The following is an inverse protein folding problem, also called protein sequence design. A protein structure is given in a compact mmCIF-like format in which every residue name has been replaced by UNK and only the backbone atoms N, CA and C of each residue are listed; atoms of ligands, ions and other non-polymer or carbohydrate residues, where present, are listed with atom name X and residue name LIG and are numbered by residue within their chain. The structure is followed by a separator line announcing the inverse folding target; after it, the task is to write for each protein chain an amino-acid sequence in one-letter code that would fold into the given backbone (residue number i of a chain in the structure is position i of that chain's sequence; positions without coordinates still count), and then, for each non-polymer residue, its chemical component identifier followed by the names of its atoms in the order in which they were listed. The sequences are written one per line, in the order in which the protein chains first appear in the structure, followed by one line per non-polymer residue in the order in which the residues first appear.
data_IF_162629787791
#
_entry.id   IF_162629787791
#
_cell.length_a   1.000
_cell.length_b   1.000
_cell.length_c   1.000
_cell.angle_alpha   90.00
_cell.angle_beta   90.00
_cell.angle_gamma   90.00
#
_symmetry.space_group_name_H-M   'P 1'
#
loop_
_entity.id
_entity.type
_entity.pdbx_description
1 polymer ?
#
# COMPACT_ATOMS: atom_id res chain seq x y z
N UNK A 1 -32.44 -74.52 -50.67
CA UNK A 1 -32.40 -75.47 -51.40
C UNK A 1 -31.85 -74.16 -52.80
N UNK A 2 -30.92 -74.50 -53.63
CA UNK A 2 -30.53 -74.29 -54.79
C UNK A 2 -30.88 -73.23 -55.22
N UNK A 3 -30.24 -72.21 -56.22
CA UNK A 3 -27.81 -72.49 -57.04
C UNK A 3 -28.28 -71.21 -57.80
N UNK A 4 -26.49 -71.23 -58.36
CA UNK A 4 -26.29 -70.15 -58.71
C UNK A 4 -27.03 -70.32 -60.52
N UNK A 5 -26.42 -69.09 -60.91
CA UNK A 5 -26.10 -69.21 -62.33
C UNK A 5 -26.27 -67.57 -62.39
N UNK A 6 -24.78 -66.94 -62.79
CA UNK A 6 -24.11 -66.39 -64.03
C UNK A 6 -24.52 -65.67 -64.81
N UNK A 7 -24.33 -64.78 -65.81
CA UNK A 7 -23.10 -64.28 -66.09
C UNK A 7 -22.68 -63.45 -67.19
N UNK A 8 -21.62 -62.95 -67.35
CA UNK A 8 -20.96 -61.74 -68.13
C UNK A 8 -21.03 -60.48 -68.33
N UNK A 9 -20.16 -59.70 -68.33
CA UNK A 9 -18.89 -59.42 -69.44
C UNK A 9 -18.52 -58.70 -69.16
N UNK A 10 -16.70 -58.80 -69.20
CA UNK A 10 -15.53 -58.61 -70.30
C UNK A 10 -15.50 -56.60 -69.20
N UNK A 11 -14.46 -56.59 -69.52
CA UNK A 11 -12.94 -56.52 -69.55
C UNK A 11 -11.87 -55.49 -68.92
N UNK A 12 -10.54 -56.41 -68.82
CA UNK A 12 -9.04 -55.99 -69.32
C UNK A 12 -7.95 -54.60 -68.67
N UNK A 13 -7.41 -54.32 -67.80
CA UNK A 13 -6.06 -54.88 -67.74
C UNK A 13 -4.78 -54.67 -66.74
N UNK A 14 -4.02 -55.90 -66.46
CA UNK A 14 -3.19 -55.84 -65.61
C UNK A 14 -2.55 -54.35 -65.11
N UNK A 15 -1.90 -53.91 -64.57
CA UNK A 15 -0.31 -54.57 -62.99
C UNK A 15 0.88 -53.85 -63.47
N UNK A 16 1.88 -53.95 -62.91
CA UNK A 16 2.26 -53.86 -61.46
C UNK A 16 2.90 -53.10 -60.74
N UNK A 17 3.10 -53.41 -58.93
CA UNK A 17 4.68 -53.47 -58.59
C UNK A 17 4.81 -52.55 -57.25
N UNK A 18 4.98 -53.26 -56.84
CA UNK A 18 5.83 -52.47 -55.45
C UNK A 18 6.14 -50.78 -54.65
N UNK A 19 5.81 -51.23 -52.84
CA UNK A 19 6.29 -50.01 -52.45
C UNK A 19 5.80 -49.37 -51.19
N UNK A 20 6.21 -50.34 -49.93
CA UNK A 20 6.38 -49.68 -48.47
C UNK A 20 5.37 -49.73 -47.72
N UNK A 21 5.74 -50.10 -46.66
CA UNK A 21 4.61 -49.87 -45.31
C UNK A 21 5.31 -48.93 -44.61
N UNK A 22 4.52 -47.66 -44.42
CA UNK A 22 4.70 -46.96 -43.31
C UNK A 22 3.74 -45.97 -42.62
N UNK A 23 3.15 -46.51 -41.76
CA UNK A 23 1.87 -45.31 -40.93
C UNK A 23 2.66 -44.57 -40.65
N UNK A 24 2.71 -43.07 -40.94
CA UNK A 24 3.37 -41.77 -40.67
C UNK A 24 2.63 -41.49 -39.13
N UNK A 25 2.98 -41.60 -38.27
CA UNK A 25 2.53 -40.64 -36.91
C UNK A 25 2.06 -39.33 -37.40
N UNK A 26 1.13 -38.80 -37.64
CA UNK A 26 1.33 -37.27 -37.35
C UNK A 26 1.44 -37.13 -36.01
N UNK A 27 2.86 -36.45 -35.79
CA UNK A 27 3.20 -36.02 -34.43
C UNK A 27 2.19 -34.61 -34.52
N UNK A 28 1.17 -34.17 -33.78
CA UNK A 28 0.99 -32.58 -32.98
C UNK A 28 2.17 -32.15 -32.74
N UNK A 29 2.72 -31.33 -33.04
CA UNK A 29 3.96 -30.45 -32.64
C UNK A 29 2.99 -29.43 -31.79
N UNK A 30 2.76 -29.84 -30.73
CA UNK A 30 2.16 -28.58 -29.64
C UNK A 30 3.36 -27.45 -29.28
N UNK A 31 3.91 -26.59 -29.69
CA UNK A 31 4.80 -25.56 -29.74
C UNK A 31 4.48 -25.28 -28.13
N UNK A 32 4.75 -25.99 -26.98
CA UNK A 32 4.56 -25.88 -26.07
C UNK A 32 5.82 -24.20 -25.67
N UNK A 33 5.46 -23.11 -25.85
CA UNK A 33 6.46 -22.32 -25.28
C UNK A 33 6.82 -22.42 -24.01
N UNK A 34 7.17 -23.35 -24.00
CA UNK A 34 7.56 -23.33 -22.51
C UNK A 34 8.79 -21.83 -22.53
N UNK A 35 8.05 -20.66 -22.05
CA UNK A 35 8.89 -19.22 -21.46
C UNK A 35 9.63 -20.25 -20.31
N UNK A 36 10.94 -20.04 -19.63
CA UNK A 36 11.38 -20.49 -18.73
C UNK A 36 11.21 -19.71 -18.37
N UNK A 37 10.41 -19.97 -16.89
CA UNK A 37 9.86 -18.83 -15.65
C UNK A 37 10.93 -18.45 -15.22
N UNK A 38 11.17 -17.00 -15.43
CA UNK A 38 12.42 -16.80 -14.81
C UNK A 38 12.36 -17.01 -13.19
N UNK A 39 13.17 -17.26 -12.48
CA UNK A 39 13.47 -17.52 -11.32
C UNK A 39 14.91 -17.06 -10.29
N UNK A 40 14.71 -17.70 -9.06
CA UNK A 40 15.63 -16.78 -8.79
C UNK A 40 16.40 -15.53 -8.31
N UNK A 41 15.24 -14.52 -8.27
CA UNK A 41 15.60 -13.46 -8.15
C UNK A 41 15.54 -12.61 -9.65
N UNK A 42 15.36 -13.46 -10.20
CA UNK A 42 15.69 -13.07 -11.72
C UNK A 42 14.62 -12.12 -12.53
N UNK A 43 12.97 -12.64 -11.84
CA UNK A 43 11.87 -11.97 -12.59
C UNK A 43 11.47 -10.17 -12.60
N UNK A 44 11.22 -9.73 -13.31
CA UNK A 44 11.09 -8.65 -13.56
C UNK A 44 9.56 -8.46 -13.46
N UNK A 45 9.32 -6.98 -13.46
CA UNK A 45 8.06 -6.63 -13.01
C UNK A 45 6.62 -6.77 -14.00
N UNK A 46 6.04 -7.56 -13.46
CA UNK A 46 4.10 -8.15 -14.39
C UNK A 46 4.78 -9.58 -14.93
N UNK A 47 6.30 -10.25 -14.86
CA UNK A 47 7.01 -11.49 -14.98
C UNK A 47 5.99 -12.65 -14.13
N UNK A 48 5.81 -13.66 -14.44
CA UNK A 48 5.10 -14.84 -13.78
C UNK A 48 5.75 -15.03 -12.24
N UNK A 49 5.27 -15.33 -11.83
CA UNK A 49 6.11 -15.79 -10.34
C UNK A 49 5.64 -17.00 -9.64
N UNK A 50 6.28 -17.87 -8.74
CA UNK A 50 5.85 -19.22 -7.92
C UNK A 50 5.93 -19.07 -6.39
N UNK A 51 7.65 -17.87 -6.42
CA UNK A 51 7.81 -18.08 -5.14
C UNK A 51 8.51 -16.64 -4.89
N UNK A 52 8.29 -16.62 -3.29
CA UNK A 52 8.66 -14.90 -2.80
C UNK A 52 10.05 -14.52 -3.35
N UNK A 53 10.98 -15.55 -3.81
CA UNK A 53 12.41 -15.46 -4.03
C UNK A 53 12.49 -15.60 -5.82
N UNK A 54 11.44 -15.68 -6.87
CA UNK A 54 11.70 -15.37 -7.67
C UNK A 54 11.22 -13.98 -8.51
N UNK A 55 11.21 -12.83 -7.80
CA UNK A 55 11.08 -11.75 -7.99
C UNK A 55 12.48 -10.57 -7.60
N UNK A 56 12.99 -10.05 -8.95
CA UNK A 56 14.10 -9.03 -8.30
C UNK A 56 14.01 -8.24 -7.23
N UNK A 57 15.09 -7.78 -6.49
CA UNK A 57 15.54 -6.97 -5.39
C UNK A 57 14.05 -5.66 -5.16
N UNK A 58 13.46 -5.39 -4.67
CA UNK A 58 12.19 -4.18 -4.54
C UNK A 58 11.03 -4.80 -5.09
N UNK A 59 10.91 -6.15 -5.47
CA UNK A 59 9.66 -6.18 -5.85
C UNK A 59 9.57 -8.08 -4.88
N UNK A 60 8.23 -8.12 -5.40
CA UNK A 60 7.42 -8.88 -4.74
C UNK A 60 6.56 -10.03 -5.35
N UNK A 61 6.65 -11.38 -5.18
CA UNK A 61 5.41 -12.05 -5.44
C UNK A 61 4.12 -11.79 -4.97
N UNK A 62 3.23 -10.94 -6.04
CA UNK A 62 1.72 -11.27 -5.60
C UNK A 62 0.97 -11.74 -6.27
N UNK A 63 -0.09 -11.41 -6.10
CA UNK A 63 -1.21 -12.00 -7.06
C UNK A 63 -2.22 -11.09 -6.85
N UNK A 64 -3.12 -10.96 -7.73
CA UNK A 64 -4.64 -10.10 -7.73
C UNK A 64 -5.65 -10.85 -8.56
N UNK A 65 -6.53 -11.27 -7.88
CA UNK A 65 -7.38 -12.19 -8.27
C UNK A 65 -9.02 -11.42 -8.56
N UNK A 66 -9.29 -10.28 -7.94
CA UNK A 66 -10.03 -9.45 -8.89
C UNK A 66 -9.98 -9.02 -9.92
N UNK A 67 -8.77 -9.33 -10.33
CA UNK A 67 -8.68 -8.65 -12.14
C UNK A 67 -8.85 -10.07 -12.87
N UNK A 68 -8.83 -11.29 -12.33
CA UNK A 68 -9.12 -12.61 -13.32
C UNK A 68 -7.77 -13.30 -13.37
N UNK A 69 -6.92 -12.63 -12.64
CA UNK A 69 -5.41 -13.00 -12.73
C UNK A 69 -5.57 -14.42 -12.21
N UNK A 70 -4.79 -15.52 -13.27
CA UNK A 70 -4.86 -17.03 -12.12
C UNK A 70 -3.44 -17.18 -11.75
N UNK A 71 -2.69 -16.08 -11.89
CA UNK A 71 -1.37 -16.76 -11.60
C UNK A 71 -0.38 -15.37 -10.74
N UNK A 72 0.53 -15.41 -9.98
CA UNK A 72 0.82 -15.01 -9.42
C UNK A 72 1.99 -13.99 -10.48
N UNK A 73 2.10 -12.58 -10.27
CA UNK A 73 3.28 -12.14 -11.04
C UNK A 73 4.28 -10.96 -9.92
N UNK A 74 4.95 -10.84 -10.37
CA UNK A 74 5.93 -9.65 -9.88
C UNK A 74 5.66 -8.43 -9.46
N UNK A 75 5.27 -7.94 -8.50
CA UNK A 75 4.81 -6.23 -8.37
C UNK A 75 5.44 -5.61 -7.33
N UNK A 76 5.76 -4.43 -7.46
CA UNK A 76 6.37 -3.52 -6.75
C UNK A 76 6.18 -3.78 -5.13
N UNK A 77 6.97 -3.92 -4.40
CA UNK A 77 7.33 -3.84 -2.82
C UNK A 77 8.15 -2.87 -1.86
N UNK A 78 8.68 -1.78 -3.05
CA UNK A 78 9.08 -0.92 -1.82
C UNK A 78 9.02 0.25 -2.63
N UNK A 79 9.32 1.69 -2.08
CA UNK A 79 9.25 2.64 -2.36
C UNK A 79 10.31 3.58 -2.88
N UNK A 80 10.79 4.39 -3.54
CA UNK A 80 11.89 4.99 -3.81
C UNK A 80 11.84 5.72 -3.07
N UNK A 81 12.96 6.11 -2.33
CA UNK A 81 12.76 7.41 -1.34
C UNK A 81 13.39 8.49 -1.74
N UNK A 82 11.89 9.66 -2.02
CA UNK A 82 12.32 10.96 -3.18
C UNK A 82 12.89 11.81 -2.41
N UNK A 83 13.59 12.02 -1.11
CA UNK A 83 14.91 12.70 -0.82
C UNK A 83 16.25 12.37 -1.25
N UNK A 84 16.13 10.95 -1.60
CA UNK A 84 17.48 10.37 -1.84
C UNK A 84 18.16 11.12 -3.63
N UNK A 85 16.94 11.30 -4.33
CA UNK A 85 16.75 12.17 -5.59
C UNK A 85 16.90 13.74 -5.70
N UNK A 86 15.94 14.37 -4.81
CA UNK A 86 15.55 15.61 -4.87
C UNK A 86 15.67 15.55 -3.33
N UNK A 87 16.85 16.48 -3.35
CA UNK A 87 16.67 17.07 -1.44
C UNK A 87 16.76 18.44 -1.00
N UNK A 88 16.70 18.70 -0.24
CA UNK A 88 16.69 20.45 0.03
C UNK A 88 15.37 21.13 0.30
N UNK A 89 14.55 20.52 -0.44
CA UNK A 89 13.06 21.16 -0.82
C UNK A 89 12.39 20.81 0.85
N UNK A 90 10.91 22.00 0.72
CA UNK A 90 10.55 21.73 2.14
C UNK A 90 9.22 20.56 2.22
N UNK A 91 8.96 20.22 3.47
CA UNK A 91 8.32 19.16 4.06
C UNK A 91 7.07 18.67 3.06
N UNK A 92 6.63 19.74 2.94
CA UNK A 92 5.21 20.10 2.03
C UNK A 92 5.54 19.89 0.60
N UNK A 93 6.50 19.66 -0.08
CA UNK A 93 6.56 19.72 -1.44
C UNK A 93 6.51 17.91 -2.50
N UNK A 94 6.98 17.32 -0.94
CA UNK A 94 7.27 15.73 -1.11
C UNK A 94 5.46 14.83 -0.94
N UNK A 95 5.56 13.74 -0.80
CA UNK A 95 4.34 12.97 -0.75
C UNK A 95 4.82 11.77 -0.43
N UNK A 96 4.28 10.84 0.65
CA UNK A 96 4.56 9.91 1.64
C UNK A 96 3.66 9.07 1.37
N UNK A 97 4.11 7.86 1.64
CA UNK A 97 2.62 6.57 1.59
C UNK A 97 2.57 6.57 3.00
N UNK A 98 1.10 6.29 3.32
CA UNK A 98 0.45 6.09 4.45
C UNK A 98 -0.28 4.87 4.62
N UNK A 99 -0.33 3.93 5.70
CA UNK A 99 -0.84 2.80 5.86
C UNK A 99 -2.09 3.45 7.11
N UNK A 100 -3.04 3.26 6.16
CA UNK A 100 -4.29 2.89 6.98
C UNK A 100 -4.51 1.84 8.09
N UNK A 101 -4.82 1.89 9.78
CA UNK A 101 -4.87 1.90 10.60
C UNK A 101 -3.28 0.42 10.45
N UNK A 102 -2.38 0.92 10.96
CA UNK A 102 -1.13 0.07 10.52
C UNK A 102 -0.88 -0.81 11.26
N UNK A 103 -1.43 -0.80 12.57
CA UNK A 103 -1.32 -1.64 13.45
C UNK A 103 -2.37 -3.30 13.41
N UNK A 104 -3.47 -2.86 12.48
CA UNK A 104 -4.38 -4.06 12.03
C UNK A 104 -3.81 -4.85 11.02
N UNK A 105 -3.15 -5.80 11.81
CA UNK A 105 -2.14 -6.89 10.41
C UNK A 105 -3.05 -8.38 10.79
N UNK A 106 -2.88 -8.54 9.75
CA UNK A 106 -3.62 -10.46 9.30
C UNK A 106 -3.02 -11.11 10.20
N UNK A 107 -3.52 -12.03 10.36
CA UNK A 107 -2.97 -13.24 11.56
C UNK A 107 -2.49 -12.70 12.57
N UNK A 108 -1.82 -11.66 13.15
CA UNK A 108 -1.86 -11.17 14.54
C UNK A 108 -2.57 -11.51 15.61
N UNK A 109 -1.69 -12.11 16.74
CA UNK A 109 -2.03 -13.25 17.54
C UNK A 109 -2.89 -11.89 18.92
N UNK A 110 -4.24 -13.20 19.09
CA UNK A 110 -4.71 -12.31 19.97
C UNK A 110 -4.16 -12.04 21.61
N UNK A 111 -3.69 -11.03 21.79
CA UNK A 111 -2.85 -10.83 23.03
C UNK A 111 -4.25 -10.22 24.30
N UNK A 112 -5.48 -10.53 23.86
CA UNK A 112 -6.58 -10.26 25.21
C UNK A 112 -6.85 -11.41 25.32
N UNK A 113 -6.30 -12.75 24.84
CA UNK A 113 -6.77 -14.35 25.18
C UNK A 113 -8.48 -14.51 24.34
N UNK A 114 -8.88 -13.24 23.70
CA UNK A 114 -10.49 -13.88 23.03
C UNK A 114 -9.86 -13.58 21.63
N UNK A 115 -10.79 -14.10 21.03
CA UNK A 115 -10.97 -14.35 19.24
C UNK A 115 -11.11 -12.63 18.96
N UNK A 116 -10.46 -12.41 18.23
CA UNK A 116 -10.57 -10.88 17.44
C UNK A 116 -11.62 -11.23 16.45
N UNK A 117 -12.43 -10.20 16.56
CA UNK A 117 -13.87 -9.84 15.61
C UNK A 117 -13.63 -8.43 15.27
N UNK A 118 -12.97 -8.54 14.29
CA UNK A 118 -12.21 -7.15 13.60
C UNK A 118 -11.97 -7.18 12.35
N UNK A 119 -11.88 -6.20 11.58
CA UNK A 119 -11.30 -5.89 10.02
C UNK A 119 -9.65 -5.99 10.03
N UNK A 120 -9.03 -6.30 9.20
CA UNK A 120 -7.44 -6.09 9.02
C UNK A 120 -7.30 -5.11 7.85
N UNK A 121 -6.38 -4.74 8.38
CA UNK A 121 -5.99 -3.56 7.30
C UNK A 121 -4.33 -3.91 6.56
N UNK A 122 -3.77 -4.33 6.99
CA UNK A 122 -2.32 -4.33 6.45
C UNK A 122 -1.58 -5.95 6.61
N UNK A 123 -0.91 -6.79 5.87
CA UNK A 123 -0.27 -7.62 6.00
C UNK A 123 1.06 -7.61 6.42
N UNK A 124 1.89 -6.58 6.34
CA UNK A 124 3.43 -6.62 7.34
C UNK A 124 2.95 -5.83 8.30
N UNK A 125 4.08 -6.19 9.30
CA UNK A 125 4.47 -5.72 10.69
C UNK A 125 4.97 -4.03 10.29
N UNK A 126 4.62 -3.33 11.58
CA UNK A 126 5.12 -1.91 11.06
C UNK A 126 6.34 -1.43 10.73
N UNK A 127 7.21 -2.34 11.41
CA UNK A 127 8.66 -2.56 11.33
C UNK A 127 8.79 -3.00 9.40
N UNK A 128 8.27 -3.71 8.50
CA UNK A 128 8.04 -4.05 7.61
C UNK A 128 7.57 -2.94 6.65
N UNK A 129 6.56 -2.03 6.94
CA UNK A 129 5.75 -0.90 6.92
C UNK A 129 6.80 -0.15 6.19
N UNK A 130 7.83 0.34 7.31
CA UNK A 130 8.38 1.27 7.03
C UNK A 130 9.77 1.19 6.09
N UNK A 131 9.97 -0.47 6.57
CA UNK A 131 11.34 -0.63 5.49
C UNK A 131 11.28 -0.42 4.31
N UNK A 132 9.59 -0.97 3.47
CA UNK A 132 9.33 -1.04 2.42
C UNK A 132 8.98 0.26 1.69
N UNK A 133 9.09 1.81 2.96
CA UNK A 133 8.85 2.96 2.28
C UNK A 133 7.69 3.97 2.69
N UNK A 134 6.65 2.76 3.39
CA UNK A 134 6.02 3.74 4.08
C UNK A 134 6.66 4.61 5.13
N UNK A 135 6.06 6.16 5.16
CA UNK A 135 6.97 7.53 5.80
C UNK A 135 5.23 8.22 6.40
N UNK A 136 4.24 7.37 6.28
CA UNK A 136 2.79 7.70 7.71
C UNK A 136 2.27 6.71 8.06
N UNK A 137 1.68 6.74 9.21
CA UNK A 137 1.31 5.76 9.92
C UNK A 137 -0.37 5.80 11.15
N UNK A 138 -1.44 5.64 10.10
CA UNK A 138 -2.62 5.87 11.12
C UNK A 138 -2.38 5.08 12.40
N UNK A 139 -2.95 5.60 13.39
CA UNK A 139 -3.27 4.79 14.53
C UNK A 139 -4.71 4.86 15.55
N UNK A 140 -5.55 4.37 15.71
CA UNK A 140 -6.37 4.25 16.34
C UNK A 140 -6.34 3.88 17.63
N UNK A 141 -5.82 4.85 18.63
CA UNK A 141 -5.95 5.04 19.98
C UNK A 141 -6.81 4.92 20.97
N UNK A 142 -6.66 4.20 21.96
CA UNK A 142 -7.57 4.54 23.08
C UNK A 142 -7.11 4.23 24.48
N UNK A 143 -7.95 4.57 25.86
CA UNK A 143 -7.84 3.89 27.04
C UNK A 143 -7.99 2.47 26.90
N UNK A 144 -7.63 1.10 27.35
CA UNK A 144 -7.94 -0.23 27.27
C UNK A 144 -7.14 -0.45 28.54
N UNK A 145 -7.71 -1.44 29.51
CA UNK A 145 -6.84 -2.08 30.09
C UNK A 145 -5.90 -1.63 31.08
N UNK A 146 -6.04 -0.39 31.93
CA UNK A 146 -5.04 0.72 32.23
C UNK A 146 -4.18 1.26 31.68
N UNK A 147 -4.07 0.96 30.33
CA UNK A 147 -2.79 1.50 29.02
C UNK A 147 -3.61 2.04 28.05
N UNK A 148 -2.96 2.44 26.94
CA UNK A 148 -3.09 2.83 26.01
C UNK A 148 -3.17 1.54 25.03
N UNK A 149 -4.46 1.54 24.07
CA UNK A 149 -4.02 0.39 23.13
C UNK A 149 -4.63 0.70 21.83
N UNK A 150 -3.67 0.27 20.70
CA UNK A 150 -4.54 0.05 19.17
C UNK A 150 -5.48 -1.19 18.75
N UNK A 151 -6.38 -0.48 19.11
CA UNK A 151 -7.59 -1.31 18.46
C UNK A 151 -8.58 -0.68 17.38
N UNK A 152 -8.95 -1.82 16.29
CA UNK A 152 -9.80 -1.38 15.28
C UNK A 152 -11.42 -1.48 15.85
N UNK A 153 -11.94 -0.38 16.41
CA UNK A 153 -13.12 -0.57 17.55
C UNK A 153 -14.40 0.56 16.61
N UNK A 154 -15.31 0.93 17.76
CA UNK A 154 -16.29 1.63 17.33
C UNK A 154 -16.80 2.23 18.65
N UNK A 155 -17.48 3.08 18.56
CA UNK A 155 -18.26 4.15 19.36
C UNK A 155 -17.66 4.73 20.36
N UNK A 156 -16.26 5.25 20.02
CA UNK A 156 -14.64 5.62 21.29
C UNK A 156 -14.77 4.85 22.57
N UNK A 157 -14.81 3.36 22.10
CA UNK A 157 -14.10 1.91 22.82
C UNK A 157 -13.30 1.41 22.37
N UNK A 158 -12.53 0.47 23.14
CA UNK A 158 -11.63 -0.47 22.80
C UNK A 158 -12.68 -1.85 23.62
N UNK A 159 -12.74 -2.76 22.61
CA UNK A 159 -13.18 -4.18 23.43
C UNK A 159 -12.36 -5.56 23.60
N UNK A 160 -12.62 -6.61 24.05
CA UNK A 160 -11.31 -6.96 24.04
C UNK A 160 -10.94 -7.71 22.94
N UNK A 161 -12.26 -8.18 21.95
CA UNK A 161 -12.02 -8.73 20.50
C UNK A 161 -11.98 -7.55 19.43
N UNK A 162 -11.82 -6.38 19.89
CA UNK A 162 -11.15 -4.96 18.84
C UNK A 162 -9.96 -4.82 19.19
N UNK A 163 -9.53 -5.38 20.39
CA UNK A 163 -7.97 -4.93 20.66
C UNK A 163 -7.14 -6.25 19.84
N UNK A 164 -5.60 -4.81 19.18
CA UNK A 164 -4.43 -5.63 18.92
C UNK A 164 -3.31 -6.01 20.10
N UNK A 165 -2.99 -4.46 20.12
CA UNK A 165 -1.67 -4.36 21.24
C UNK A 165 -1.77 -3.38 21.79
N UNK A 166 -1.01 -3.28 22.80
CA UNK A 166 -0.35 -2.15 23.69
C UNK A 166 0.34 -1.11 22.49
N UNK A 167 0.31 0.26 22.78
CA UNK A 167 0.62 1.02 21.54
C UNK A 167 1.64 1.08 21.13
N UNK A 168 2.33 1.10 22.98
CA UNK A 168 3.75 1.20 22.68
C UNK A 168 4.83 0.07 22.24
N UNK A 169 3.78 -0.83 21.61
CA UNK A 169 5.15 -1.94 20.72
C UNK A 169 5.26 -0.99 19.70
N UNK A 170 3.98 -0.75 18.91
CA UNK A 170 4.62 -0.04 17.63
C UNK A 170 5.04 1.34 18.08
N UNK A 171 5.01 1.93 18.30
CA UNK A 171 6.01 2.92 18.86
C UNK A 171 7.75 2.75 18.80
N UNK A 172 7.99 1.51 19.89
CA UNK A 172 9.40 1.18 20.11
C UNK A 172 9.51 0.68 18.33
N UNK A 173 8.61 -0.03 17.60
CA UNK A 173 9.21 -0.44 16.34
C UNK A 173 9.73 1.08 15.66
N UNK A 174 9.01 2.37 15.51
CA UNK A 174 9.11 3.35 14.85
C UNK A 174 10.63 4.06 15.42
N UNK A 175 10.31 3.68 17.12
CA UNK A 175 11.64 4.53 17.39
C UNK A 175 12.82 3.47 17.16
N UNK A 176 13.03 2.15 16.68
CA UNK A 176 13.88 1.49 16.29
C UNK A 176 14.14 1.66 15.33
N UNK A 177 13.35 2.13 14.53
CA UNK A 177 13.45 2.69 12.58
C UNK A 177 14.37 4.07 12.45
N UNK A 178 13.55 5.25 13.30
CA UNK A 178 14.14 5.93 13.34
C UNK A 178 15.82 6.40 14.08
N UNK A 179 15.83 5.50 15.22
CA UNK A 179 17.66 4.97 15.39
C UNK A 179 18.60 4.54 14.39
N UNK A 180 18.02 3.67 13.19
CA UNK A 180 18.27 2.78 12.47
C UNK A 180 18.33 3.51 11.47
N UNK A 181 17.92 4.34 10.62
CA UNK A 181 17.88 5.21 10.03
C UNK A 181 17.72 6.94 9.80
N UNK A 182 18.93 7.13 10.42
CA UNK A 182 19.23 8.34 10.62
C UNK A 182 18.47 9.83 9.69
N UNK A 183 18.21 9.81 8.33
CA UNK A 183 17.59 10.39 7.27
C UNK A 183 16.57 10.45 7.22
N UNK A 184 15.26 9.15 8.09
CA UNK A 184 14.35 9.27 7.95
C UNK A 184 13.75 9.76 8.89
N UNK A 185 12.31 10.43 7.93
CA UNK A 185 11.17 11.27 8.59
C UNK A 185 10.00 10.52 8.99
N UNK A 186 9.49 10.26 9.78
CA UNK A 186 8.14 9.28 10.19
C UNK A 186 7.24 10.42 10.79
N UNK A 187 5.98 10.12 9.89
CA UNK A 187 4.24 10.63 10.17
C UNK A 187 3.89 9.94 11.16
N UNK A 188 3.11 9.99 11.98
CA UNK A 188 2.04 9.21 12.91
C UNK A 188 0.28 10.28 12.81
N UNK A 189 -0.47 9.43 12.66
CA UNK A 189 -1.42 10.63 12.75
C UNK A 189 -2.31 9.48 13.35
N UNK A 190 -2.93 9.74 14.60
CA UNK A 190 -4.14 9.57 15.63
C UNK A 190 -5.20 9.66 15.45
N UNK A 191 -6.17 8.77 15.14
CA UNK A 191 -7.81 8.72 15.75
C UNK A 191 -7.87 8.55 17.32
N UNK A 192 -8.41 9.46 17.85
CA UNK A 192 -7.71 9.72 19.29
C UNK A 192 -9.08 9.60 19.99
N UNK A 193 -9.25 8.32 20.86
CA UNK A 193 -10.21 8.47 22.08
C UNK A 193 -9.29 8.15 23.28
N UNK A 194 -7.83 8.57 23.91
CA UNK A 194 -6.80 9.20 24.90
C UNK A 194 -7.78 9.84 25.73
N UNK A 195 -8.56 9.52 26.75
CA UNK A 195 -8.95 10.56 27.94
C UNK A 195 -8.11 10.65 29.28
N UNK A 196 -6.81 9.65 29.31
CA UNK A 196 -6.51 9.79 30.08
C UNK A 196 -5.01 10.74 30.29
N UNK A 197 -4.78 11.88 30.95
CA UNK A 197 -4.69 12.72 31.10
C UNK A 197 -3.09 12.67 31.16
N UNK A 198 -2.32 13.48 29.55
CA UNK A 198 -1.14 13.39 29.22
C UNK A 198 -0.90 11.81 28.77
N UNK A 199 -1.89 11.10 28.47
CA UNK A 199 -1.60 9.86 28.02
C UNK A 199 -0.86 9.56 27.22
N UNK A 200 -0.93 10.17 25.89
CA UNK A 200 -0.24 10.44 24.64
C UNK A 200 1.35 11.24 25.02
N UNK A 201 1.48 12.41 25.57
CA UNK A 201 2.56 12.65 25.59
C UNK A 201 3.65 11.27 26.58
N UNK A 202 2.96 11.23 27.60
CA UNK A 202 3.66 9.75 28.16
C UNK A 202 4.25 8.74 27.33
N UNK A 203 3.43 8.27 26.94
CA UNK A 203 3.63 7.25 25.96
C UNK A 203 4.68 7.48 24.83
N UNK A 204 4.60 8.44 23.99
CA UNK A 204 5.70 8.70 23.05
C UNK A 204 7.14 9.06 24.20
N UNK A 205 7.21 9.74 24.85
CA UNK A 205 8.36 9.75 26.22
C UNK A 205 8.84 8.39 26.25
N UNK A 206 7.91 7.26 27.08
CA UNK A 206 8.09 6.08 27.49
C UNK A 206 8.44 5.18 26.00
N UNK A 207 8.03 5.66 24.93
CA UNK A 207 8.47 4.81 23.36
C UNK A 207 10.15 5.66 23.27
N UNK A 208 10.65 6.70 23.80
CA UNK A 208 11.91 7.14 23.23
C UNK A 208 11.45 8.03 22.14
N UNK A 209 10.51 8.31 21.82
CA UNK A 209 9.91 9.39 20.62
C UNK A 209 9.98 10.70 20.60
N UNK A 210 9.57 11.46 21.92
CA UNK A 210 9.95 12.75 21.78
C UNK A 210 11.59 12.85 21.40
N UNK A 211 12.29 12.78 21.54
CA UNK A 211 13.70 13.58 20.95
C UNK A 211 13.47 13.42 19.17
N UNK A 212 12.84 12.74 18.71
CA UNK A 212 12.74 13.21 17.45
C UNK A 212 11.45 13.69 17.27
N UNK A 213 10.59 15.11 17.93
CA UNK A 213 9.29 15.10 17.88
C UNK A 213 9.73 16.60 17.03
N UNK A 214 8.74 16.70 15.95
CA UNK A 214 8.94 18.31 15.56
C UNK A 214 7.62 19.38 16.42
N UNK A 215 8.04 20.09 16.61
CA UNK A 215 7.23 20.51 18.20
C UNK A 215 6.40 22.02 17.09
N UNK A 216 4.93 21.73 17.48
CA UNK A 216 3.74 22.14 17.19
C UNK A 216 3.81 23.85 16.84
N UNK A 217 4.88 24.42 17.82
CA UNK A 217 5.08 25.84 17.95
C UNK A 217 5.77 26.42 16.28
N UNK A 218 6.42 25.23 16.53
CA UNK A 218 7.52 25.59 14.63
C UNK A 218 6.77 25.23 13.57
N UNK A 219 5.41 25.02 13.42
CA UNK A 219 4.38 24.06 12.42
C UNK A 219 4.35 25.30 11.91
N UNK A 220 4.32 25.53 10.36
CA UNK A 220 3.81 26.42 9.54
C UNK A 220 2.47 26.64 9.55
N UNK A 221 2.38 28.16 9.53
CA UNK A 221 0.89 28.74 9.59
C UNK A 221 -0.02 29.19 8.31
N UNK A 222 -0.99 28.71 7.84
CA UNK A 222 -1.62 30.01 6.40
C UNK A 222 -0.74 29.81 5.44
N UNK A 223 -0.73 28.64 5.01
CA UNK A 223 -0.49 27.73 3.67
C UNK A 223 1.42 28.00 3.80
N UNK A 224 2.15 28.78 4.42
CA UNK A 224 3.52 28.47 4.59
C UNK A 224 4.37 27.29 4.41
N UNK A 225 4.86 27.15 3.59
CA UNK A 225 6.27 25.97 3.62
C UNK A 225 6.69 25.64 5.04
N UNK A 226 6.89 24.68 5.10
CA UNK A 226 7.54 23.49 6.13
C UNK A 226 9.22 23.85 5.87
N UNK A 227 9.72 23.77 6.93
CA UNK A 227 11.25 23.02 6.80
C UNK A 227 11.67 22.68 5.63
N UNK A 228 12.97 22.77 5.13
CA UNK A 228 13.06 22.09 4.76
C UNK A 228 13.52 20.45 5.35
N UNK A 229 13.48 19.30 4.17
CA UNK A 229 13.75 17.72 4.79
C UNK A 229 15.04 17.92 5.81
N UNK A 230 16.19 18.41 4.99
CA UNK A 230 17.35 18.95 5.08
C UNK A 230 17.29 19.15 7.02
N UNK A 231 16.62 20.51 6.75
CA UNK A 231 16.91 21.54 8.25
C UNK A 231 16.02 20.36 9.07
N UNK A 232 15.31 19.73 9.14
CA UNK A 232 14.32 18.71 10.00
C UNK A 232 15.27 17.74 10.25
N UNK A 233 16.10 17.03 9.54
CA UNK A 233 16.94 16.07 9.57
C UNK A 233 18.17 16.43 10.71
N UNK A 234 18.73 17.55 10.20
CA UNK A 234 19.52 18.58 10.90
C UNK A 234 19.83 18.50 12.30
N UNK A 235 17.83 19.14 12.38
CA UNK A 235 17.58 19.38 13.73
C UNK A 235 17.12 18.35 15.14
N UNK A 236 16.65 16.83 14.07
CA UNK A 236 16.56 15.91 15.07
C UNK A 236 15.02 15.96 14.77
N UNK A 237 14.60 16.83 14.35
CA UNK A 237 12.43 16.71 14.50
C UNK A 237 12.28 15.80 13.08
N UNK A 238 12.52 14.24 13.66
CA UNK A 238 12.12 13.47 12.78
C UNK A 238 10.36 12.88 12.55
N UNK A 239 10.03 13.36 13.62
CA UNK A 239 9.11 12.40 14.24
C UNK A 239 7.75 13.34 13.86
N UNK A 240 6.50 13.77 12.87
CA UNK A 240 5.32 14.35 13.19
C UNK A 240 4.39 13.61 13.72
N UNK A 241 3.59 14.24 14.46
CA UNK A 241 2.53 13.71 15.41
C UNK A 241 1.19 14.48 15.18
N UNK A 242 0.54 13.94 14.73
CA UNK A 242 -1.09 14.86 14.65
C UNK A 242 -2.09 13.96 15.33
N UNK A 243 -3.02 14.69 15.56
CA UNK A 243 -4.11 13.60 16.83
C UNK A 243 -5.36 14.66 16.12
N UNK A 244 -6.54 13.71 15.91
CA UNK A 244 -8.05 14.22 15.81
C UNK A 244 -8.53 14.53 16.79
N UNK A 245 -8.28 14.67 18.11
CA UNK A 245 -8.86 15.87 19.08
C UNK A 245 -7.93 16.83 19.29
N UNK A 246 -8.75 18.05 18.96
CA UNK A 246 -8.30 19.75 19.13
C UNK A 246 -7.67 19.86 20.76
N UNK A 247 -7.94 18.96 21.91
CA UNK A 247 -7.86 19.79 23.12
C UNK A 247 -6.15 19.38 23.25
N UNK A 248 -5.44 18.28 22.67
CA UNK A 248 -4.42 17.58 22.76
C UNK A 248 -3.29 18.38 21.61
N UNK A 249 -3.72 19.62 21.33
CA UNK A 249 -2.50 20.71 21.22
C UNK A 249 -2.11 21.46 22.36
N UNK A 250 -3.12 22.21 22.74
CA UNK A 250 -2.78 23.13 23.84
C UNK A 250 -2.60 22.33 25.03
N UNK A 251 -3.12 21.16 25.25
CA UNK A 251 -2.74 20.22 26.93
C UNK A 251 -1.56 19.55 26.42
N UNK A 252 -1.31 18.66 25.40
CA UNK A 252 -0.16 18.16 25.16
C UNK A 252 1.25 18.20 24.19
N UNK A 253 0.69 19.63 23.66
CA UNK A 253 1.24 19.67 22.44
C UNK A 253 1.57 19.01 21.03
N UNK A 254 0.27 18.13 21.08
CA UNK A 254 0.27 17.55 20.07
C UNK A 254 -0.42 17.90 18.68
N UNK A 255 -0.35 18.08 17.82
CA UNK A 255 -0.43 18.88 16.66
C UNK A 255 -2.15 18.50 16.23
N UNK A 256 -3.44 19.39 16.48
CA UNK A 256 -4.72 18.91 15.47
C UNK A 256 -4.43 19.14 14.58
N UNK A 257 -5.03 17.72 13.65
CA UNK A 257 -4.37 17.51 12.49
C UNK A 257 -5.22 18.68 11.39
N UNK A 258 -6.18 18.97 11.61
CA UNK A 258 -6.93 19.77 11.03
C UNK A 258 -6.98 21.20 10.87
N UNK A 259 -6.09 21.50 11.82
CA UNK A 259 -5.07 22.79 11.67
C UNK A 259 -4.31 22.73 10.35
N UNK A 260 -3.53 21.84 10.64
CA UNK A 260 -2.30 22.05 9.70
C UNK A 260 -2.44 21.30 8.49
N UNK A 261 -3.40 20.27 8.22
CA UNK A 261 -3.58 19.97 6.49
C UNK A 261 -5.15 19.80 6.54
N UNK A 262 -5.44 19.78 5.18
CA UNK A 262 -6.69 19.63 4.53
C UNK A 262 -6.60 17.73 4.08
N UNK A 263 -8.06 17.35 4.37
CA UNK A 263 -8.43 15.61 4.20
C UNK A 263 -9.78 15.60 3.10
N UNK A 264 -9.46 14.55 2.62
CA UNK A 264 -10.71 14.10 1.72
C UNK A 264 -11.95 12.95 2.86
N UNK A 265 -12.91 12.85 2.25
CA UNK A 265 -13.39 11.66 3.24
C UNK A 265 -13.22 10.36 3.03
N UNK A 266 -12.70 9.85 4.13
CA UNK A 266 -12.45 8.27 4.47
C UNK A 266 -13.77 7.21 3.97
N UNK A 267 -13.30 5.90 4.04
CA UNK A 267 -13.95 4.64 3.73
C UNK A 267 -14.63 5.49 2.22
N UNK A 268 -16.02 4.02 2.26
CA UNK A 268 -16.03 4.48 0.88
C UNK A 268 -16.58 5.75 0.06
N UNK A 269 -17.20 7.33 0.86
CA UNK A 269 -16.68 8.45 0.75
C UNK A 269 -15.70 8.82 -0.38
N UNK A 270 -14.35 8.14 0.24
CA UNK A 270 -13.45 8.73 -0.56
C UNK A 270 -12.53 7.67 -1.50
N UNK A 271 -13.62 7.01 -2.02
CA UNK A 271 -13.28 6.18 -3.55
C UNK A 271 -14.23 5.84 -4.03
N UNK A 272 -14.53 7.46 -4.37
CA UNK A 272 -16.13 7.61 -5.35
C UNK A 272 -15.34 7.72 -6.72
N UNK A 273 -15.27 7.47 -7.41
CA UNK A 273 -14.56 7.62 -8.71
C UNK A 273 -15.12 9.04 -9.27
N UNK A 274 -14.36 9.41 -9.35
CA UNK A 274 -14.19 11.05 -10.21
C UNK A 274 -14.88 12.22 -9.52
N UNK A 275 -15.28 11.75 -7.75
CA UNK A 275 -15.39 13.05 -6.41
C UNK A 275 -14.07 12.84 -5.36
N UNK A 276 -14.05 14.17 -4.99
CA UNK A 276 -13.22 13.72 -3.88
C UNK A 276 -13.38 15.22 -3.12
N UNK A 277 -14.47 14.48 -1.92
CA UNK A 277 -15.01 15.78 -1.46
C UNK A 277 -14.10 16.01 0.17
N UNK A 278 -13.80 17.37 0.26
CA UNK A 278 -13.48 16.90 1.95
C UNK A 278 -14.29 16.32 3.25
N UNK A 279 -13.28 15.66 4.07
CA UNK A 279 -13.85 15.38 5.13
C UNK A 279 -14.68 16.76 6.13
N UNK A 280 -15.81 16.17 6.81
CA UNK A 280 -16.85 17.35 7.55
C UNK A 280 -15.70 18.24 8.56
N UNK A 281 -14.77 17.80 8.94
CA UNK A 281 -14.06 18.25 10.22
C UNK A 281 -12.86 19.01 9.59
N UNK A 282 -12.23 18.82 8.54
CA UNK A 282 -11.45 19.36 7.87
C UNK A 282 -12.27 20.48 6.75
N UNK A 283 -11.14 21.82 6.60
CA UNK A 283 -11.75 22.61 5.66
C UNK A 283 -11.89 22.09 4.96
N UNK A 284 -12.29 23.09 3.64
CA UNK A 284 -12.52 22.74 1.96
C UNK A 284 -10.70 22.47 1.36
N UNK A 285 -10.93 21.15 0.29
CA UNK A 285 -9.58 20.87 0.00
C UNK A 285 -8.85 21.95 -0.64
N UNK A 286 -9.55 23.17 -1.41
CA UNK A 286 -9.04 23.92 -2.02
C UNK A 286 -8.37 24.86 -1.04
N UNK A 287 -8.31 25.25 0.19
CA UNK A 287 -8.63 25.78 1.49
C UNK A 287 -6.84 25.86 1.08
N UNK A 288 -6.29 27.78 1.30
CA UNK A 288 -4.94 27.66 1.48
C UNK A 288 -4.54 28.41 2.78
N UNK A 289 -5.59 28.10 3.72
CA UNK A 289 -4.65 27.62 5.08
C UNK A 289 -3.83 26.93 5.98
N UNK A 290 -3.78 25.58 5.30
CA UNK A 290 -3.13 24.62 5.38
C UNK A 290 -2.06 24.41 4.05
N UNK A 291 -0.96 24.00 4.45
CA UNK A 291 -0.01 23.53 3.82
C UNK A 291 0.22 22.27 3.10
N UNK A 292 -0.79 21.58 3.85
CA UNK A 292 -0.50 20.08 4.09
C UNK A 292 -1.96 19.40 3.10
N UNK A 293 -2.04 18.62 2.44
CA UNK A 293 -2.86 17.57 2.23
C UNK A 293 -3.42 15.99 2.14
N UNK A 294 -3.95 15.48 2.95
CA UNK A 294 -3.76 14.21 3.57
C UNK A 294 -5.01 13.30 2.52
N UNK A 295 -4.77 12.23 1.53
CA UNK A 295 -5.51 11.75 0.45
C UNK A 295 -6.03 10.40 1.31
N UNK A 296 -7.02 10.04 1.82
CA UNK A 296 -8.10 8.80 2.20
C UNK A 296 -8.35 8.15 0.76
N UNK A 297 -7.72 7.18 0.73
CA UNK A 297 -7.94 6.30 -0.71
C UNK A 297 -8.29 4.44 0.07
N UNK A 298 -8.88 4.07 0.95
CA UNK A 298 -9.67 3.25 1.19
C UNK A 298 -11.06 3.08 1.75
N UNK A 299 -11.95 1.68 1.09
CA UNK A 299 -13.16 1.51 1.23
C UNK A 299 -13.12 1.54 2.83
N UNK A 300 -14.67 1.65 3.47
CA UNK A 300 -15.01 1.54 4.34
C UNK A 300 -14.87 -0.01 5.32
N UNK A 301 -15.22 -0.96 4.26
CA UNK A 301 -14.86 -2.43 4.97
C UNK A 301 -13.13 -2.73 4.01
N UNK A 302 -12.27 -3.17 4.59
CA UNK A 302 -11.05 -3.33 4.09
C UNK A 302 -11.16 -4.52 2.96
N UNK A 303 -11.19 -4.77 1.81
CA UNK A 303 -11.49 -6.34 1.66
C UNK A 303 -10.03 -6.75 0.50
N UNK A 304 -8.94 -7.35 1.58
CA UNK A 304 -8.05 -8.00 1.08
C UNK A 304 -7.89 -8.48 -0.34
N UNK A 305 -8.36 -8.98 -0.70
CA UNK A 305 -8.95 -9.62 -1.86
C UNK A 305 -9.15 -8.54 -3.21
N UNK A 306 -9.71 -7.66 -2.79
CA UNK A 306 -10.24 -6.14 -3.98
C UNK A 306 -9.22 -5.37 -3.69
N UNK A 307 -8.08 -5.31 -3.07
CA UNK A 307 -7.16 -4.75 -2.66
C UNK A 307 -6.31 -4.36 -3.85
N UNK A 308 -5.75 -5.31 -4.59
CA UNK A 308 -5.02 -4.97 -5.57
C UNK A 308 -5.33 -4.21 -6.81
N UNK A 309 -7.14 -4.34 -6.84
CA UNK A 309 -7.74 -3.63 -7.75
C UNK A 309 -7.87 -2.28 -7.27
N UNK A 310 -8.06 -1.73 -5.97
CA UNK A 310 -7.69 -0.52 -5.79
C UNK A 310 -7.10 0.31 -5.81
N UNK A 311 -5.60 -0.37 -5.23
CA UNK A 311 -3.81 0.23 -5.60
C UNK A 311 -3.52 0.54 -6.96
N UNK A 312 -4.13 0.25 -7.65
CA UNK A 312 -3.79 0.05 -9.23
C UNK A 312 -4.28 1.48 -10.12
N UNK A 313 -4.85 1.45 -11.44
CA UNK A 313 -5.37 2.31 -12.03
C UNK A 313 -6.21 3.24 -11.23
N UNK A 314 -7.45 2.82 -10.67
CA UNK A 314 -8.09 3.68 -9.69
C UNK A 314 -7.44 4.42 -8.50
N UNK A 315 -6.57 4.20 -8.06
CA UNK A 315 -5.41 4.93 -7.10
C UNK A 315 -5.30 6.16 -8.34
N UNK A 316 -4.25 5.81 -8.81
CA UNK A 316 -4.10 6.78 -9.32
C UNK A 316 -4.73 7.92 -10.40
N UNK A 317 -5.85 7.46 -11.12
CA UNK A 317 -7.21 8.30 -11.06
C UNK A 317 -7.94 8.66 -10.10
N UNK A 318 -7.73 8.91 -9.13
CA UNK A 318 -8.14 9.37 -7.74
C UNK A 318 -7.43 10.47 -7.45
N UNK A 319 -6.00 9.66 -7.30
CA UNK A 319 -4.92 10.96 -6.87
C UNK A 319 -5.21 12.13 -7.82
N UNK A 320 -5.31 12.36 -9.17
CA UNK A 320 -5.60 13.16 -10.54
C UNK A 320 -6.87 14.01 -9.97
N UNK A 321 -7.73 13.62 -9.50
CA UNK A 321 -9.55 13.70 -9.00
C UNK A 321 -9.12 14.61 -7.99
N UNK A 322 -8.39 14.52 -7.11
CA UNK A 322 -8.11 14.89 -5.73
C UNK A 322 -7.10 16.02 -6.08
N UNK A 323 -6.42 15.92 -6.90
CA UNK A 323 -5.33 16.85 -7.23
C UNK A 323 -6.12 18.29 -7.57
N UNK A 324 -7.38 17.71 -8.80
CA UNK A 324 -8.12 19.14 -9.38
C UNK A 324 -9.29 19.64 -8.10
N UNK A 325 -9.68 18.80 -6.91
CA UNK A 325 -10.65 19.06 -5.91
C UNK A 325 -9.58 20.13 -4.94
N UNK A 326 -8.47 19.82 -5.02
CA UNK A 326 -7.57 20.54 -4.04
C UNK A 326 -7.04 21.95 -4.67
N UNK A 327 -7.38 22.25 -5.60
CA UNK A 327 -6.72 23.45 -6.51
C UNK A 327 -5.46 23.30 -6.84
N UNK A 328 -5.37 22.41 -7.42
CA UNK A 328 -3.78 21.60 -7.84
C UNK A 328 -2.96 21.72 -7.11
N UNK A 329 -3.17 21.13 -5.61
CA UNK A 329 -2.37 20.24 -4.80
C UNK A 329 -2.20 19.00 -4.79
N UNK A 330 -0.93 18.64 -4.62
CA UNK A 330 -0.51 17.11 -5.44
C UNK A 330 -0.97 17.06 -3.57
N UNK A 331 -1.68 15.71 -3.16
CA UNK A 331 -1.39 14.88 -1.95
C UNK A 331 -0.24 14.92 -1.06
N UNK A 332 0.20 15.26 -0.02
CA UNK A 332 1.13 15.31 0.64
C UNK A 332 1.26 13.21 1.03
N UNK A 333 0.18 12.60 1.78
CA UNK A 333 -0.38 12.03 2.30
C UNK A 333 -1.37 11.13 1.75
N UNK A 334 -1.14 9.81 1.28
CA UNK A 334 -1.91 8.97 0.76
C UNK A 334 -1.92 7.76 1.40
N UNK A 335 -3.34 7.80 1.88
CA UNK A 335 -3.53 6.36 3.51
C UNK A 335 -4.21 5.55 2.45
N UNK A 336 -3.46 4.34 2.56
CA UNK A 336 -4.35 2.90 1.91
C UNK A 336 -4.43 1.82 2.99
N UNK A 337 -5.31 0.98 2.60
CA UNK A 337 -5.27 -0.48 3.03
C UNK A 337 -4.26 -1.47 2.62
N UNK A 338 -3.42 -2.42 2.84
CA UNK A 338 -2.75 -3.37 2.28
C UNK A 338 -1.82 -3.01 1.30
N UNK A 339 -1.22 -2.35 1.50
CA UNK A 339 -0.62 -1.28 0.75
C UNK A 339 0.62 -1.99 -0.38
N UNK A 340 1.02 -3.02 0.06
CA UNK A 340 1.82 -4.23 -1.04
C UNK A 340 0.91 -4.64 -2.27
N UNK A 341 -0.33 -4.86 -1.83
CA UNK A 341 -1.36 -5.43 -3.01
C UNK A 341 -1.59 -4.69 -4.54
N UNK A 342 -1.37 -5.21 -5.59
CA UNK A 342 -1.59 -4.37 -6.76
C UNK A 342 -1.36 -4.87 -7.92
N UNK A 343 -1.80 -4.79 -9.01
CA UNK A 343 -1.48 -5.53 -10.80
C UNK A 343 0.15 -5.16 -10.73
N UNK A 344 0.92 -4.55 -10.67
CA UNK A 344 1.79 -4.71 -10.90
C UNK A 344 2.87 -3.16 -10.03
N UNK A 345 2.64 -1.88 -10.95
CA UNK A 345 3.60 -0.67 -9.93
C UNK A 345 2.51 -0.51 -8.48
N UNK A 346 1.54 -0.07 -8.63
CA UNK A 346 0.94 -0.33 -6.97
C UNK A 346 0.40 1.22 -6.63
N UNK A 347 1.19 1.42 -5.38
CA UNK A 347 0.74 2.78 -4.37
C UNK A 347 2.20 3.41 -4.65
N UNK A 348 3.05 2.51 -5.13
CA UNK A 348 4.58 3.27 -5.22
C UNK A 348 4.82 3.46 -6.57
N UNK A 349 4.38 2.85 -7.38
CA UNK A 349 4.65 3.84 -8.70
C UNK A 349 3.75 5.17 -9.03
N UNK A 350 2.56 4.93 -8.29
CA UNK A 350 1.80 6.28 -8.03
C UNK A 350 2.51 7.59 -7.17
N UNK A 351 3.34 6.97 -6.08
CA UNK A 351 3.61 7.80 -4.96
C UNK A 351 4.97 8.48 -5.83
N UNK A 352 5.65 7.50 -7.11
CA UNK A 352 6.96 7.61 -7.99
C UNK A 352 6.53 9.10 -8.60
N UNK A 353 5.42 8.73 -9.10
CA UNK A 353 4.48 9.74 -9.80
C UNK A 353 4.22 11.23 -9.39
N UNK A 354 3.99 11.04 -8.18
CA UNK A 354 3.20 12.39 -7.71
C UNK A 354 4.60 13.27 -7.42
N UNK A 355 5.45 12.31 -6.36
CA UNK A 355 7.12 12.80 -6.02
C UNK A 355 7.70 13.49 -7.44
N UNK A 356 7.72 13.26 -8.53
CA UNK A 356 8.16 13.54 -9.99
C UNK A 356 7.61 14.80 -10.63
N UNK A 357 5.99 14.72 -10.46
CA UNK A 357 5.31 15.81 -10.90
C UNK A 357 5.83 17.13 -9.68
N UNK A 358 5.58 17.24 -8.09
CA UNK A 358 5.97 17.97 -7.57
C UNK A 358 7.49 18.30 -6.90
N UNK A 359 8.07 17.37 -7.35
CA UNK A 359 10.12 18.13 -6.50
C UNK A 359 10.27 18.43 -8.18
N UNK A 360 10.62 18.32 -9.31
CA UNK A 360 11.08 18.43 -10.24
C UNK A 360 10.16 18.66 -11.75
N UNK A 361 8.88 18.47 -11.92
CA UNK A 361 8.03 18.61 -13.06
C UNK A 361 8.00 17.72 -13.80
N UNK A 362 8.38 15.87 -13.48
CA UNK A 362 8.70 14.90 -14.21
C UNK A 362 7.42 14.30 -13.95
N UNK A 363 7.18 12.92 -15.03
CA UNK A 363 6.33 12.05 -14.83
C UNK A 363 6.39 10.64 -13.87
N UNK A 364 7.66 10.81 -13.38
CA UNK A 364 7.81 10.06 -12.11
C UNK A 364 9.40 11.02 -11.30
N UNK A 365 9.73 10.90 -10.26
CA UNK A 365 10.77 11.22 -9.50
C UNK A 365 12.18 10.28 -9.96
N UNK A 366 12.12 9.49 -10.88
CA UNK A 366 13.10 8.48 -11.47
C UNK A 366 13.58 9.18 -12.48
N UNK A 367 12.85 10.57 -13.20
CA UNK A 367 13.41 11.15 -14.31
C UNK A 367 14.03 12.62 -13.70
N UNK A 368 13.85 12.84 -12.21
CA UNK A 368 14.57 14.36 -11.98
C UNK A 368 15.71 14.34 -11.76
N UNK A 369 16.46 15.40 -12.26
CA UNK A 369 17.60 15.72 -12.17
C UNK A 369 17.85 16.81 -11.00
N UNK A 370 18.65 16.47 -9.86
CA UNK A 370 19.24 17.44 -8.68
C UNK A 370 20.09 18.67 -10.01
N UNK A 371 19.50 19.82 -9.21
CA UNK A 371 20.21 20.86 -9.59
C UNK A 371 19.61 21.43 -10.93
N UNK A 372 18.76 20.17 -11.77
CA UNK A 372 18.36 20.67 -12.91
C UNK A 372 16.81 21.91 -12.88
N UNK A 373 16.63 22.65 -14.04
CA UNK A 373 15.68 23.11 -13.97
C UNK A 373 14.38 22.53 -13.74
N UNK A 374 13.13 23.05 -13.32
CA UNK A 374 11.74 22.15 -13.21
C UNK A 374 11.33 21.90 -14.65
N UNK A 375 10.67 20.34 -14.82
CA UNK A 375 10.41 19.83 -16.37
C UNK A 375 11.83 19.36 -17.21
N UNK A 376 12.64 19.37 -16.69
CA UNK A 376 14.05 19.16 -17.32
C UNK A 376 14.07 17.48 -16.63
N UNK A 377 13.55 16.66 -17.50
CA UNK A 377 13.70 15.43 -17.25
C UNK A 377 14.75 14.45 -18.03
N UNK A 378 15.27 13.19 -16.96
CA UNK A 378 16.16 12.16 -18.00
C UNK A 378 15.07 11.53 -18.78
N UNK A 379 15.74 11.63 -19.94
CA UNK A 379 15.16 10.02 -20.47
C UNK A 379 15.76 9.19 -19.97
N UNK A 380 14.49 8.13 -18.97
CA UNK A 380 14.58 7.01 -18.71
C UNK A 380 13.66 6.49 -19.55
N UNK A 381 14.19 5.47 -20.39
CA UNK A 381 13.41 4.71 -20.90
C UNK A 381 12.11 3.97 -19.99
N UNK A 382 10.98 3.63 -20.73
CA UNK A 382 9.98 3.29 -20.21
C UNK A 382 9.83 1.92 -19.34
N UNK A 383 10.64 1.87 -18.27
CA UNK A 383 10.85 0.64 -17.63
C UNK A 383 10.54 -0.58 -17.05
N UNK A 384 9.91 -1.43 -17.93
CA UNK A 384 9.33 -2.84 -16.96
C UNK A 384 10.14 -3.24 -16.21
N UNK A 385 11.74 -2.86 -15.84
CA UNK A 385 12.78 -3.72 -15.45
C UNK A 385 12.71 -2.35 -14.21
N UNK A 386 13.12 -3.57 -13.34
CA UNK A 386 13.79 -2.58 -12.19
C UNK A 386 15.12 -1.86 -11.74
N UNK A 387 15.29 -0.22 -11.47
CA UNK A 387 16.51 0.21 -11.52
C UNK A 387 17.15 -0.69 -10.69
N UNK A 388 18.59 -0.98 -11.23
CA UNK A 388 19.72 -1.18 -10.33
C UNK A 388 19.53 -0.60 -9.09
N UNK A 389 18.97 -1.02 -8.19
CA UNK A 389 19.64 -0.35 -6.39
C UNK A 389 20.75 -0.04 -6.19
N UNK A 390 21.41 1.01 -7.02
CA UNK A 390 22.89 1.28 -6.59
C UNK A 390 22.75 2.76 -5.62
N UNK A 391 21.90 2.04 -4.41
CA UNK A 391 21.73 3.41 -3.25
C UNK A 391 22.56 3.06 -1.81
N UNK A 392 23.55 3.40 -1.57
CA UNK A 392 24.24 3.35 -0.21
C UNK A 392 23.35 4.24 1.03
N UNK A 393 21.71 3.55 0.66
CA UNK A 393 20.35 3.72 1.64
C UNK A 393 19.63 3.37 0.49
N UNK A 394 19.23 1.80 1.04
CA UNK A 394 18.02 0.85 0.40
C UNK A 394 18.20 0.11 1.14
N UNK A 395 16.78 -0.44 1.41
CA UNK A 395 16.59 -1.68 2.75
C UNK A 395 16.54 -2.84 1.89
N UNK A 396 17.50 -3.52 2.17
CA UNK A 396 18.14 -4.88 1.59
C UNK A 396 17.45 -5.92 2.08
N UNK A 397 16.15 -6.73 1.14
CA UNK A 397 15.77 -7.79 2.15
C UNK A 397 14.59 -8.49 1.28
N UNK A 398 14.39 -9.66 1.18
CA UNK A 398 13.33 -10.38 0.59
C UNK A 398 12.17 -10.14 1.43
N UNK A 399 10.85 -9.89 1.29
CA UNK A 399 9.86 -8.89 2.13
C UNK A 399 9.19 -10.58 2.01
N UNK A 400 9.05 -11.37 3.24
CA UNK A 400 8.27 -12.54 3.11
C UNK A 400 6.84 -11.86 4.26
N UNK A 401 5.97 -12.11 3.74
CA UNK A 401 4.67 -11.96 4.27
C UNK A 401 4.27 -13.65 4.59
N UNK A 402 3.88 -13.06 6.61
CA UNK A 402 3.66 -14.01 7.18
C UNK A 402 2.79 -14.74 6.62
N UNK A 403 1.52 -14.42 5.81
CA UNK A 403 0.88 -15.17 5.36
C UNK A 403 1.51 -16.14 4.31
N UNK A 404 1.37 -17.31 3.57
CA UNK A 404 1.84 -17.49 2.59
C UNK A 404 0.45 -17.38 1.30
N UNK A 405 0.58 -17.52 0.14
CA UNK A 405 -0.09 -17.31 -0.81
C UNK A 405 -1.25 -17.97 -0.81
N UNK A 406 -2.03 -18.40 0.11
CA UNK A 406 -2.82 -19.19 0.25
C UNK A 406 -3.90 -19.59 -0.64
N UNK A 407 -4.29 -20.28 -0.64
CA UNK A 407 -5.59 -20.84 -1.81
C UNK A 407 -6.94 -20.62 -1.21
N UNK A 408 -7.43 -19.72 -1.29
CA UNK A 408 -8.85 -18.83 -0.90
C UNK A 408 -9.95 -19.64 -0.14
N UNK A 409 -9.70 -19.73 1.11
CA UNK A 409 -10.26 -20.55 2.01
C UNK A 409 -12.04 -19.87 2.06
N UNK A 410 -12.73 -20.18 1.11
CA UNK A 410 -14.27 -19.61 0.88
C UNK A 410 -15.15 -20.01 2.01
N UNK A 411 -14.29 -21.17 2.46
CA UNK A 411 -15.57 -21.52 3.90
C UNK A 411 -15.68 -20.05 4.59
N UNK A 412 -15.01 -19.64 5.32
CA UNK A 412 -15.11 -18.76 6.03
C UNK A 412 -15.35 -16.95 5.41
N UNK A 413 -15.44 -16.89 4.76
CA UNK A 413 -15.76 -15.61 4.32
C UNK A 413 -17.50 -15.84 4.08
N UNK A 414 -18.59 -16.96 4.12
CA UNK A 414 -19.15 -17.06 3.88
C UNK A 414 -20.51 -16.93 5.30
N UNK A 415 -19.66 -17.70 6.16
CA UNK A 415 -19.96 -17.69 7.83
C UNK A 415 -19.65 -16.42 8.45
N UNK A 416 -19.20 -15.18 7.89
CA UNK A 416 -18.81 -14.29 8.22
C UNK A 416 -19.74 -12.90 7.87
N UNK A 417 -20.40 -13.18 6.57
CA UNK A 417 -21.40 -12.31 6.06
C UNK A 417 -22.72 -12.32 6.30
N UNK A 418 -23.00 -14.38 6.82
CA UNK A 418 -24.38 -14.78 7.40
C UNK A 418 -24.40 -14.26 9.00
N UNK A 419 -23.70 -14.33 9.67
CA UNK A 419 -23.26 -14.11 10.81
C UNK A 419 -23.39 -12.16 10.95
N UNK A 420 -23.23 -11.18 10.06
CA UNK A 420 -23.18 -9.79 10.05
C UNK A 420 -24.66 -9.64 9.61
N UNK A 421 -24.83 -10.11 8.77
CA UNK A 421 -26.79 -10.15 8.43
C UNK A 421 -27.78 -10.49 9.27
N UNK A 422 -27.31 -11.74 10.18
CA UNK A 422 -28.33 -11.95 10.94
C UNK A 422 -28.15 -11.14 12.31
N UNK A 423 -26.63 -9.98 12.78
CA UNK A 423 -26.63 -9.42 13.46
C UNK A 423 -27.36 -7.69 13.19
N UNK A 424 -27.59 -7.51 11.93
CA UNK A 424 -28.47 -6.09 11.70
C UNK A 424 -29.63 -6.16 11.50
N UNK A 425 -30.05 -7.65 11.68
CA UNK A 425 -31.64 -8.04 12.28
C UNK A 425 -32.10 -7.67 13.19
N UNK A 426 -31.44 -8.12 14.05
CA UNK A 426 -31.55 -7.78 15.76
C UNK A 426 -31.31 -6.57 16.70
N UNK A 427 -30.48 -5.30 15.49
CA UNK A 427 -31.01 -3.83 15.99
C UNK A 427 -31.86 -2.99 15.49
N UNK A 428 -32.92 -3.51 14.17
CA UNK A 428 -34.04 -2.44 14.51
C UNK A 428 -35.08 -3.04 15.16
#
# INVERSE_FOLDING_TARGET
MLACFAAHCMSRCRDPADGYLLPLVLVLAVFVFTSTACSNGNCQLLDSCSSATDCGPGLYCGNCPAMSKTQPICTRGQAIVPTSIINGLPFNKYSWLVTHNSFSIVDAPPLTGVQRITFYNQEDVVTNQLINGVRGLMLDMYDFENDIWLCHSFRGQCYNFTAFQPAINTLKEVEAFLSQYPSEIVTIIIEDYVHAPKGLTKLFTDAGLDKYWFPASKMPKKGEDWPTVTDMIGENHRLLVFTSDSSKEADEGIAYQWKYMVENEPGDGGVVQGSCSNRKESKTLNSKSASLFFQNYFPTIPVQTEACKEHSAPLANMVGTCYKAAGNMIPNFVAVNFYMRSDGGGVFDALDRMNGQTLCGCGTVTACQAGAPFGVCKNIATYNRTPPTNTAGSFSGSVQLSGSASTVHFRILLVFCLFHFLLMLFLF
#
